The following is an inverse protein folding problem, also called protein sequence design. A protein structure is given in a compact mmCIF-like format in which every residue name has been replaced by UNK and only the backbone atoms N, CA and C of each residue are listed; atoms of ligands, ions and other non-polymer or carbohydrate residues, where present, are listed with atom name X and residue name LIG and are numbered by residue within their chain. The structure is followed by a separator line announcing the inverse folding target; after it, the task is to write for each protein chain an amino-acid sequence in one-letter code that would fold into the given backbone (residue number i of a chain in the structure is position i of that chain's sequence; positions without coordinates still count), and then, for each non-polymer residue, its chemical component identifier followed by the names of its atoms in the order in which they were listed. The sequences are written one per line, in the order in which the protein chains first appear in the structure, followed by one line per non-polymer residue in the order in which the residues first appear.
data_IF_702199274857
#
_entry.id   IF_702199274857
#
_cell.length_a   1.000
_cell.length_b   1.000
_cell.length_c   1.000
_cell.angle_alpha   90.00
_cell.angle_beta   90.00
_cell.angle_gamma   90.00
#
_symmetry.space_group_name_H-M   'P 1'
#
loop_
_entity.id
_entity.type
_entity.pdbx_description
1 polymer ?
#
# COMPACT_ATOMS: atom_id res chain seq x y z
N UNK A 1 19.44 -11.92 -20.80
CA UNK A 1 18.29 -10.94 -20.65
C UNK A 1 17.40 -11.01 -19.79
N UNK A 2 17.71 -11.53 -18.60
CA UNK A 2 16.65 -12.06 -17.73
C UNK A 2 15.64 -10.41 -16.63
N UNK A 3 16.64 -9.10 -16.58
CA UNK A 3 16.43 -8.61 -15.68
C UNK A 3 15.22 -7.58 -16.41
N UNK A 4 14.92 -7.80 -17.56
CA UNK A 4 13.50 -6.92 -18.02
C UNK A 4 12.10 -7.55 -17.70
N UNK A 5 11.84 -8.68 -16.72
CA UNK A 5 11.28 -9.79 -16.71
C UNK A 5 10.34 -9.44 -14.51
N UNK A 6 11.40 -9.28 -14.18
CA UNK A 6 11.47 -8.83 -13.01
C UNK A 6 10.99 -7.15 -12.62
N UNK A 7 9.60 -6.79 -11.75
CA UNK A 7 9.68 -5.62 -11.10
C UNK A 7 10.77 -5.12 -11.02
N UNK A 8 10.79 -3.92 -11.56
CA UNK A 8 11.85 -3.01 -10.79
C UNK A 8 11.37 -1.91 -10.07
N UNK A 9 11.67 -1.12 -9.11
CA UNK A 9 11.19 0.29 -8.35
C UNK A 9 12.58 0.71 -8.35
N UNK A 10 12.01 2.34 -8.18
CA UNK A 10 13.01 3.42 -8.06
C UNK A 10 11.81 4.44 -7.60
N UNK A 11 13.20 5.34 -6.68
CA UNK A 11 12.17 6.22 -5.70
C UNK A 11 12.76 7.48 -6.36
N UNK A 12 12.20 8.64 -6.83
CA UNK A 12 12.70 9.25 -6.67
C UNK A 12 12.06 10.94 -6.35
N UNK A 13 12.89 11.85 -5.79
CA UNK A 13 12.50 12.92 -4.72
C UNK A 13 12.69 14.20 -5.43
N UNK A 14 11.87 14.66 -5.90
CA UNK A 14 12.21 16.42 -6.16
C UNK A 14 12.29 17.22 -4.64
N UNK A 15 13.38 17.62 -4.86
CA UNK A 15 14.06 18.08 -3.93
C UNK A 15 14.73 19.40 -4.17
N UNK A 16 14.79 20.80 -3.03
CA UNK A 16 16.12 21.45 -3.57
C UNK A 16 17.68 21.09 -3.30
N UNK A 17 18.51 21.79 -3.58
CA UNK A 17 19.73 21.42 -3.29
C UNK A 17 19.79 21.45 -1.28
N UNK A 18 20.09 20.39 -0.80
CA UNK A 18 20.71 20.18 0.95
C UNK A 18 19.15 20.03 1.73
N UNK A 19 18.37 19.74 0.56
CA UNK A 19 16.77 19.35 1.24
C UNK A 19 16.11 18.56 0.68
N UNK A 20 16.75 17.07 0.77
CA UNK A 20 16.40 15.78 0.26
C UNK A 20 15.91 15.24 2.24
N UNK A 21 14.66 14.91 1.53
CA UNK A 21 13.86 14.29 2.61
C UNK A 21 14.02 13.00 3.32
N UNK A 22 14.60 12.53 2.14
CA UNK A 22 14.53 10.99 2.27
C UNK A 22 16.32 10.54 3.02
N UNK A 23 16.00 9.64 3.79
CA UNK A 23 17.07 9.89 4.47
C UNK A 23 17.80 8.58 4.55
N UNK A 24 16.83 7.21 3.83
CA UNK A 24 17.60 6.18 3.38
C UNK A 24 16.33 5.21 2.59
N UNK A 25 16.97 4.61 1.86
CA UNK A 25 16.40 3.49 1.07
C UNK A 25 16.67 1.98 1.19
N UNK A 26 15.84 1.30 1.57
CA UNK A 26 16.39 0.26 2.00
C UNK A 26 15.52 -1.49 1.71
N UNK A 27 15.78 -2.34 1.03
CA UNK A 27 15.13 -3.73 0.51
C UNK A 27 15.57 -4.45 1.76
N UNK A 28 13.73 -4.50 2.32
CA UNK A 28 13.51 -5.05 3.26
C UNK A 28 13.36 -6.53 3.15
N UNK A 29 13.04 -7.17 1.70
CA UNK A 29 12.17 -7.96 1.32
C UNK A 29 12.63 -8.36 0.30
N UNK A 30 13.34 -9.33 -0.71
CA UNK A 30 13.60 -9.77 -2.13
C UNK A 30 13.85 -10.99 -2.28
N UNK A 31 12.61 -11.08 -2.91
CA UNK A 31 11.38 -12.79 -2.71
C UNK A 31 10.72 -12.91 -4.55
N UNK A 32 9.58 -13.60 -3.91
CA UNK A 32 8.56 -13.35 -5.48
C UNK A 32 7.97 -12.15 -5.57
N UNK A 33 8.47 -11.31 -4.12
CA UNK A 33 7.89 -9.63 -4.35
C UNK A 33 8.80 -9.07 -4.07
N UNK A 34 9.02 -7.95 -4.08
CA UNK A 34 10.14 -6.76 -3.66
C UNK A 34 9.25 -6.12 -2.42
N UNK A 35 9.88 -6.26 -1.01
CA UNK A 35 9.24 -4.40 -0.01
C UNK A 35 10.80 -3.79 0.00
N UNK A 36 10.48 -2.59 -0.24
CA UNK A 36 10.77 -1.41 -0.19
C UNK A 36 10.64 -0.64 1.19
N UNK A 37 11.98 -0.27 2.07
CA UNK A 37 11.49 0.63 3.16
C UNK A 37 11.80 2.36 2.41
N UNK A 38 10.93 3.30 2.16
CA UNK A 38 11.56 4.68 2.44
C UNK A 38 11.62 5.35 3.30
N UNK A 39 12.64 6.04 4.42
CA UNK A 39 12.83 6.59 5.19
C UNK A 39 12.64 8.00 4.87
N UNK A 40 12.22 8.41 5.71
CA UNK A 40 12.28 10.14 5.50
C UNK A 40 12.10 10.93 7.15
N UNK A 41 12.44 12.51 6.93
CA UNK A 41 12.37 12.61 7.99
C UNK A 41 10.78 13.34 8.58
N UNK A 42 9.98 13.18 7.90
CA UNK A 42 8.66 13.41 7.98
C UNK A 42 7.61 12.29 7.94
N UNK A 43 8.23 11.13 6.91
CA UNK A 43 7.50 10.46 6.91
C UNK A 43 8.11 9.52 6.51
N UNK A 44 7.53 7.92 6.80
CA UNK A 44 7.90 6.71 5.84
C UNK A 44 7.19 5.92 4.92
N UNK A 45 7.74 5.21 3.95
CA UNK A 45 6.74 4.12 3.00
C UNK A 45 7.42 3.16 2.53
N UNK A 46 6.69 1.93 3.03
CA UNK A 46 6.72 0.67 2.89
C UNK A 46 5.85 0.74 1.08
N UNK A 47 6.56 0.13 0.12
CA UNK A 47 6.24 -0.08 -0.93
C UNK A 47 6.35 -1.68 -1.92
N UNK A 48 5.48 -2.19 -2.18
CA UNK A 48 5.22 -3.64 -2.10
C UNK A 48 5.13 -3.62 -3.75
N UNK A 49 5.89 -5.04 -3.93
CA UNK A 49 5.98 -4.55 -6.13
C UNK A 49 6.28 -6.60 -6.40
N UNK A 50 4.94 -6.88 -6.49
CA UNK A 50 5.14 -8.21 -7.21
C UNK A 50 5.34 -8.91 -8.32
N UNK A 51 6.56 -9.74 -8.23
CA UNK A 51 6.87 -10.79 -9.52
C UNK A 51 5.67 -11.52 -9.98
N UNK A 52 4.58 -11.98 -9.14
CA UNK A 52 3.21 -12.89 -9.06
C UNK A 52 2.08 -12.30 -8.62
N UNK A 53 1.76 -11.25 -9.16
CA UNK A 53 0.31 -10.62 -8.81
C UNK A 53 -0.48 -11.33 -8.76
N UNK A 54 -0.63 -12.40 -8.78
CA UNK A 54 -1.96 -13.36 -8.50
C UNK A 54 -1.57 -14.13 -7.41
N UNK A 55 -0.37 -14.41 -7.16
CA UNK A 55 -0.24 -15.62 -5.82
C UNK A 55 -0.82 -14.39 -5.00
N UNK A 56 -0.88 -15.06 -3.32
CA UNK A 56 -0.60 -14.26 -2.06
C UNK A 56 1.16 -14.47 -1.62
N UNK A 57 1.37 -13.54 -1.45
CA UNK A 57 2.81 -13.41 -1.15
C UNK A 57 2.32 -13.19 0.58
N UNK A 58 3.50 -13.29 1.39
CA UNK A 58 3.30 -13.30 2.54
C UNK A 58 4.97 -12.64 3.52
N UNK A 59 4.99 -11.98 4.19
CA UNK A 59 6.22 -11.18 4.96
C UNK A 59 5.74 -10.74 6.65
N UNK A 60 6.36 -11.74 7.35
CA UNK A 60 5.46 -11.26 8.94
C UNK A 60 4.07 -11.12 8.64
N UNK A 61 3.68 -9.93 9.25
CA UNK A 61 2.08 -9.54 9.48
C UNK A 61 1.33 -9.17 8.05
N UNK A 62 2.46 -9.00 7.16
CA UNK A 62 2.12 -8.60 5.60
C UNK A 62 1.31 -9.35 4.57
N UNK A 63 0.50 -9.19 4.08
CA UNK A 63 -0.14 -9.78 3.00
C UNK A 63 -0.44 -9.33 1.72
N UNK A 64 -0.11 -9.71 0.87
CA UNK A 64 -0.39 -9.26 -0.65
C UNK A 64 -0.13 -9.87 -1.41
N UNK A 65 -1.52 -9.68 -2.31
CA UNK A 65 -1.64 -9.87 -3.61
C UNK A 65 -2.14 -8.91 -4.67
N UNK A 66 -1.28 -8.78 -5.54
CA UNK A 66 -1.52 -7.48 -6.57
C UNK A 66 -0.36 -6.97 -6.87
N UNK A 67 -0.59 -5.77 -8.34
CA UNK A 67 0.49 -5.60 -8.62
C UNK A 67 1.45 -4.56 -8.03
N UNK A 68 1.10 -3.81 -6.75
CA UNK A 68 1.74 -2.76 -6.17
C UNK A 68 0.94 -2.58 -4.75
N UNK A 69 1.75 -2.11 -3.97
CA UNK A 69 1.29 -1.36 -2.45
C UNK A 69 1.97 -0.35 -2.59
N UNK A 70 1.55 0.90 -1.56
CA UNK A 70 1.89 1.40 -0.71
C UNK A 70 1.85 1.96 0.27
N UNK A 71 2.63 1.17 1.53
CA UNK A 71 1.81 1.95 2.83
C UNK A 71 2.73 3.38 3.07
N UNK A 72 2.10 4.01 3.97
CA UNK A 72 2.88 5.56 4.05
C UNK A 72 2.17 5.93 5.75
N UNK A 73 3.06 6.26 5.70
CA UNK A 73 3.10 6.83 7.46
C UNK A 73 3.84 8.77 7.61
N UNK A 74 2.87 9.43 8.16
CA UNK A 74 3.65 10.77 8.71
C UNK A 74 2.77 11.41 10.04
N UNK A 75 3.18 10.68 11.13
CA UNK A 75 2.88 11.37 12.68
C UNK A 75 1.91 9.86 12.58
N UNK A 76 0.65 10.96 12.96
CA UNK A 76 -0.40 10.26 12.93
C UNK A 76 -1.25 10.11 11.61
N UNK A 77 -0.95 10.43 10.31
CA UNK A 77 -1.58 9.82 9.36
C UNK A 77 -1.01 8.88 8.50
N UNK A 78 -1.89 7.92 8.05
CA UNK A 78 -1.22 6.42 7.14
C UNK A 78 -2.39 6.58 5.98
N UNK A 79 -1.65 6.25 5.30
CA UNK A 79 -2.26 5.75 3.81
C UNK A 79 -1.64 4.46 3.24
N UNK A 80 -2.95 3.52 3.33
CA UNK A 80 -2.92 2.08 2.52
C UNK A 80 -3.47 2.66 1.17
N UNK A 81 -2.65 2.05 0.01
CA UNK A 81 -3.24 2.20 -1.16
C UNK A 81 -2.64 0.53 -1.77
N UNK A 82 -3.74 0.09 -2.55
CA UNK A 82 -3.40 -1.37 -3.38
C UNK A 82 -3.62 -1.04 -4.78
N UNK A 83 -2.82 -1.49 -5.39
CA UNK A 83 -3.06 -1.17 -6.74
C UNK A 83 -2.84 -2.20 -7.82
N UNK A 84 -4.03 -2.37 -8.37
CA UNK A 84 -4.26 -3.70 -9.56
C UNK A 84 -4.05 -4.60 -8.82
N UNK A 85 -4.73 -4.91 -7.67
CA UNK A 85 -4.57 -6.27 -6.67
C UNK A 85 -5.84 -6.93 -6.29
N UNK A 86 -5.80 -7.59 -5.68
CA UNK A 86 -6.71 -8.62 -4.78
C UNK A 86 -7.23 -8.07 -3.04
N UNK A 87 -5.70 -8.24 -2.63
CA UNK A 87 -5.70 -8.34 -1.30
C UNK A 87 -4.12 -7.39 -0.75
N UNK A 88 -4.54 -6.31 0.43
CA UNK A 88 -3.46 -6.05 1.11
C UNK A 88 -3.79 -6.31 2.80
N UNK A 89 -3.10 -6.91 3.14
CA UNK A 89 -2.81 -6.76 4.72
C UNK A 89 -2.09 -6.18 5.55
N UNK A 90 -2.43 -5.38 6.35
CA UNK A 90 -0.86 -4.84 7.18
C UNK A 90 -2.10 -4.81 8.97
N UNK A 91 -1.03 -4.85 9.75
CA UNK A 91 -1.09 -5.05 10.70
C UNK A 91 -2.38 -4.00 12.02
N UNK A 92 -2.27 -2.64 10.66
CA UNK A 92 -3.42 -1.82 10.74
C UNK A 92 -4.97 -1.99 10.32
N UNK A 93 -4.38 -2.14 9.21
CA UNK A 93 -5.61 -2.04 7.79
C UNK A 93 -5.59 -3.25 6.47
N UNK A 94 -6.85 -3.92 6.80
CA UNK A 94 -7.11 -4.75 5.25
C UNK A 94 -8.09 -4.53 4.33
N UNK A 95 -7.46 -4.79 3.16
CA UNK A 95 -8.56 -4.19 1.84
C UNK A 95 -8.55 -5.60 1.34
N UNK A 96 -9.57 -6.15 0.76
CA UNK A 96 -9.92 -6.93 0.19
C UNK A 96 -11.32 -6.77 -1.48
N UNK A 97 -10.51 -7.32 -2.54
CA UNK A 97 -11.56 -7.43 -3.29
C UNK A 97 -12.75 -8.36 -3.08
N UNK A 98 -13.88 -7.86 -3.68
CA UNK A 98 -14.90 -8.83 -3.40
C UNK A 98 -15.89 -9.60 -4.60
N UNK A 99 -15.23 -8.88 -5.92
CA UNK A 99 -15.59 -8.55 -7.13
C UNK A 99 -14.42 -9.90 -8.52
N UNK A 100 -13.61 -9.20 -8.01
CA UNK A 100 -12.02 -9.35 -8.96
C UNK A 100 -10.73 -8.99 -9.01
N UNK A 101 -10.02 -9.52 -9.91
CA UNK A 101 -8.23 -8.98 -9.57
C UNK A 101 -7.55 -7.78 -10.17
N UNK A 102 -8.71 -6.59 -9.92
CA UNK A 102 -8.13 -5.69 -10.42
C UNK A 102 -8.61 -3.89 -9.47
N UNK A 103 -8.93 -4.77 -8.20
CA UNK A 103 -8.83 -3.45 -7.26
C UNK A 103 -7.62 -2.72 -7.20
N UNK A 104 -8.31 -1.51 -7.18
CA UNK A 104 -6.92 0.07 -6.81
C UNK A 104 -8.49 0.70 -6.07
N UNK A 105 -7.24 0.74 -4.57
CA UNK A 105 -8.57 1.27 -3.74
C UNK A 105 -7.13 1.95 -2.78
N UNK A 106 -7.98 3.28 -1.82
CA UNK A 106 -6.50 3.55 -1.13
C UNK A 106 -7.55 3.99 -0.09
N UNK A 107 -7.16 4.07 1.42
CA UNK A 107 -7.76 4.12 2.80
C UNK A 107 -6.65 4.96 3.09
N UNK A 108 -7.38 6.11 3.99
CA UNK A 108 -6.56 7.66 4.67
C UNK A 108 -6.67 7.46 5.56
N UNK A 109 -6.04 7.82 6.89
CA UNK A 109 -6.71 7.64 8.52
C UNK A 109 -5.54 9.09 8.57
N UNK A 110 -6.45 10.06 8.27
CA UNK A 110 -6.30 11.60 8.73
C UNK A 110 -6.03 12.05 10.62
N UNK A 111 -5.40 13.09 10.64
CA UNK A 111 -4.86 13.45 11.66
C UNK A 111 -5.33 13.12 13.08
N UNK A 112 -6.54 13.61 12.47
CA UNK A 112 -8.23 13.70 13.56
C UNK A 112 -9.11 12.39 13.81
N UNK A 113 -8.23 11.17 12.86
CA UNK A 113 -8.66 9.63 13.50
C UNK A 113 -9.55 9.95 12.12
N UNK A 114 -10.10 10.62 11.76
CA UNK A 114 -11.13 10.43 10.38
C UNK A 114 -10.37 9.22 9.36
N UNK A 115 -11.31 8.18 9.11
CA UNK A 115 -10.73 7.21 7.87
C UNK A 115 -11.89 7.35 6.66
N UNK A 116 -10.42 7.81 5.69
CA UNK A 116 -11.62 7.86 4.15
C UNK A 116 -11.04 6.83 3.38
N UNK A 117 -11.78 6.49 2.38
CA UNK A 117 -11.61 4.80 1.55
C UNK A 117 -12.52 5.81 0.23
N UNK A 118 -11.50 5.05 -0.71
CA UNK A 118 -12.07 4.51 -2.17
C UNK A 118 -11.66 3.79 -2.87
N UNK A 119 -12.47 3.22 -4.09
CA UNK A 119 -12.14 1.90 -4.59
C UNK A 119 -12.64 2.29 -5.80
N UNK A 120 -12.06 1.54 -7.05
CA UNK A 120 -12.67 1.67 -8.01
C UNK A 120 -13.52 0.12 -8.40
N UNK A 121 -13.71 -0.47 -7.12
CA UNK A 121 -14.37 -1.78 -7.28
C UNK A 121 -14.69 -1.81 -6.49
N UNK A 122 -15.89 -2.79 -5.83
CA UNK A 122 -16.51 -3.30 -4.42
C UNK A 122 -15.58 -4.38 -3.58
N UNK A 123 -15.13 -3.99 -2.36
CA UNK A 123 -14.19 -4.57 -1.87
C UNK A 123 -14.73 -4.33 0.12
N UNK A 124 -14.04 -5.08 0.64
CA UNK A 124 -13.99 -5.40 2.16
C UNK A 124 -13.16 -4.45 2.82
N UNK A 125 -12.86 -3.56 3.20
CA UNK A 125 -11.55 -3.15 4.34
C UNK A 125 -12.12 -3.16 5.91
N UNK A 126 -10.89 -3.73 6.01
CA UNK A 126 -11.05 -3.92 7.74
C UNK A 126 -10.43 -2.85 8.46
N UNK A 127 -10.78 -2.28 9.85
CA UNK A 127 -10.07 -1.50 10.59
C UNK A 127 -10.80 -1.51 11.59
N UNK A 128 -9.79 -1.07 12.60
CA UNK A 128 -10.17 -1.24 13.80
C UNK A 128 -11.24 -2.37 14.68
N UNK A 129 -10.85 -3.66 13.64
CA UNK A 129 -11.55 -4.76 13.68
C UNK A 129 -12.62 -4.66 13.34
N UNK A 130 -13.40 -3.94 12.63
CA UNK A 130 -14.85 -3.71 12.26
C UNK A 130 -14.18 -4.09 10.61
N UNK A 131 -15.80 -4.48 9.81
CA UNK A 131 -15.52 -4.93 8.64
C UNK A 131 -16.30 -3.62 8.35
N UNK A 132 -16.23 -3.02 6.82
CA UNK A 132 -16.49 -2.18 5.88
C UNK A 132 -16.69 -2.77 4.84
N UNK A 133 -18.18 -2.66 3.32
CA UNK A 133 -18.19 -3.10 2.48
C UNK A 133 -18.29 -1.77 1.70
N UNK A 134 -17.13 -1.57 0.47
CA UNK A 134 -16.91 -0.30 0.12
C UNK A 134 -17.41 -0.62 -1.08
N UNK A 135 -18.52 0.51 -1.55
CA UNK A 135 -18.91 0.62 -3.22
C UNK A 135 -18.23 1.60 -3.84
N UNK A 136 -18.06 1.20 -5.06
CA UNK A 136 -17.20 1.92 -5.82
C UNK A 136 -17.33 3.49 -6.40
N UNK A 137 -16.28 4.20 -7.04
CA UNK A 137 -16.97 5.45 -7.19
C UNK A 137 -17.23 6.68 -6.36
N UNK A 138 -17.11 6.34 -5.16
CA UNK A 138 -17.41 7.02 -4.15
C UNK A 138 -16.10 6.99 -2.48
N UNK A 139 -16.16 8.51 -2.33
CA UNK A 139 -15.47 8.30 -0.93
C UNK A 139 -16.29 8.15 0.21
N UNK A 140 -15.90 7.11 0.94
CA UNK A 140 -16.15 6.71 2.13
C UNK A 140 -16.31 6.99 3.35
N UNK A 141 -16.25 7.72 4.49
CA UNK A 141 -15.95 7.34 5.81
C UNK A 141 -16.19 6.95 6.71
N UNK A 142 -15.46 5.76 7.62
CA UNK A 142 -15.42 4.47 8.32
C UNK A 142 -15.52 5.55 9.54
N UNK A 143 -16.75 5.04 10.54
CA UNK A 143 -17.18 4.90 12.04
C UNK A 143 -16.46 4.17 13.01
#
# INVERSE_FOLDING_TARGET
GEAWNRPFTAVYEASRPNQCSITAVKRVFDGKFLLLEVEGQESNHLILSSETPYQVNRFQDYMFKGTFAVIAHSGKKSEFYLGKGALLQTPVCSIRSLGGSRLSASVRIEEDGTVRVRSNEECEVVFGGKKYRIQPGRIHTLE
#
